data_IF_493656428335
#
_entry.id   IF_493656428335
#
_cell.length_a   1.000
_cell.length_b   1.000
_cell.length_c   1.000
_cell.angle_alpha   90.00
_cell.angle_beta   90.00
_cell.angle_gamma   90.00
#
_symmetry.space_group_name_H-M   'P 1'
#
loop_
_entity.id
_entity.type
_entity.pdbx_description
1 polymer ?
#
# COMPACT_ATOMS: atom_id res chain seq x y z
N UNK A 1 -3.17 33.94 -2.43
CA UNK A 1 -3.93 34.51 -1.29
C UNK A 1 -3.56 34.04 -0.28
N UNK A 2 -2.59 35.03 0.54
CA UNK A 2 -2.71 34.20 2.80
C UNK A 2 -3.76 34.26 3.36
N UNK A 3 -4.30 33.50 3.87
CA UNK A 3 -5.05 33.01 5.12
C UNK A 3 -4.09 33.58 6.29
N UNK A 4 -4.65 34.02 7.66
CA UNK A 4 -4.29 34.55 8.33
C UNK A 4 -5.07 33.48 9.22
N UNK A 5 -4.03 32.46 10.46
CA UNK A 5 -4.72 32.07 11.44
C UNK A 5 -4.86 32.81 12.24
N UNK A 6 -6.09 32.49 12.54
CA UNK A 6 -7.01 33.16 13.26
C UNK A 6 -7.28 32.96 14.68
N UNK A 7 -6.39 32.53 15.38
CA UNK A 7 -7.10 32.17 16.85
C UNK A 7 -5.94 33.11 17.51
N UNK A 8 -7.24 34.26 18.07
CA UNK A 8 -6.73 35.17 18.90
C UNK A 8 -6.85 34.87 20.23
N UNK A 9 -5.40 34.21 21.12
CA UNK A 9 -5.87 34.10 22.36
C UNK A 9 -5.73 34.93 23.44
N UNK A 10 -6.20 36.55 22.96
CA UNK A 10 -6.65 37.45 23.80
C UNK A 10 -7.47 38.41 23.40
N UNK A 11 -8.67 37.58 22.52
CA UNK A 11 -9.86 38.37 22.18
C UNK A 11 -10.44 37.46 23.84
N UNK A 12 -10.54 39.53 23.81
CA UNK A 12 -11.65 40.26 24.96
C UNK A 12 -13.09 40.27 24.70
N UNK A 13 -13.46 40.45 23.73
CA UNK A 13 -14.40 40.75 22.34
C UNK A 13 -14.50 41.73 22.44
N UNK A 14 -13.63 42.85 23.23
CA UNK A 14 -13.94 44.47 23.05
C UNK A 14 -12.33 44.98 22.19
N UNK A 15 -11.54 44.30 21.57
CA UNK A 15 -10.59 45.02 20.92
C UNK A 15 -10.52 44.41 19.32
N UNK A 16 -10.35 45.00 18.02
CA UNK A 16 -10.37 44.29 17.19
C UNK A 16 -9.04 44.50 17.03
N UNK A 17 -7.68 44.00 17.59
CA UNK A 17 -6.41 44.00 17.74
C UNK A 17 -6.21 42.14 16.95
N UNK A 18 -6.34 41.89 16.11
CA UNK A 18 -5.57 41.21 15.29
C UNK A 18 -3.89 40.89 15.59
N UNK A 19 -3.76 39.97 15.63
CA UNK A 19 -2.52 39.35 15.60
C UNK A 19 -2.00 38.71 14.71
N UNK A 20 -1.45 39.25 13.68
CA UNK A 20 -0.64 38.34 12.08
C UNK A 20 0.11 37.35 12.80
N UNK A 21 -0.81 36.29 12.62
CA UNK A 21 -0.23 34.63 12.57
C UNK A 21 0.51 34.44 11.52
N UNK A 22 1.56 33.48 11.57
CA UNK A 22 2.48 32.78 10.24
C UNK A 22 1.30 32.85 9.12
N UNK A 23 1.68 33.61 7.54
CA UNK A 23 0.62 33.74 6.91
C UNK A 23 0.95 32.06 6.02
N UNK A 24 -0.23 31.65 5.71
CA UNK A 24 -0.17 30.21 4.83
C UNK A 24 -0.64 30.62 3.18
N UNK A 25 0.19 29.78 2.39
CA UNK A 25 -0.71 29.88 1.07
C UNK A 25 -2.10 29.19 1.22
N UNK A 26 -3.13 29.69 0.49
CA UNK A 26 -4.33 28.80 0.37
C UNK A 26 -4.27 28.25 -1.28
N UNK A 27 -4.63 27.04 -1.06
CA UNK A 27 -4.01 26.24 -2.22
C UNK A 27 -5.88 26.03 -2.60
N UNK A 28 -6.23 25.60 -4.26
CA UNK A 28 -7.32 25.41 -4.60
C UNK A 28 -7.54 23.43 -3.80
N UNK A 29 -8.45 23.43 -3.99
CA UNK A 29 -9.44 21.86 -3.42
C UNK A 29 -8.20 20.85 -4.06
N UNK A 30 -8.36 20.79 -5.52
CA UNK A 30 -7.75 19.73 -6.34
C UNK A 30 -6.64 19.60 -6.10
N UNK A 31 -5.83 20.21 -5.56
CA UNK A 31 -3.73 20.25 -5.44
C UNK A 31 -3.63 19.40 -4.72
N UNK A 32 -4.48 18.79 -3.02
CA UNK A 32 -4.38 17.44 -2.64
C UNK A 32 -4.25 16.16 -3.10
N UNK A 33 -5.41 16.41 -4.15
CA UNK A 33 -5.84 14.75 -4.76
C UNK A 33 -4.74 14.69 -5.51
N UNK A 34 -4.46 15.67 -6.21
CA UNK A 34 -3.43 15.89 -7.69
C UNK A 34 -1.82 15.66 -7.00
N UNK A 35 -1.44 15.99 -5.69
CA UNK A 35 0.00 15.36 -4.93
C UNK A 35 -0.04 14.47 -4.61
N UNK A 36 -0.94 13.88 -4.38
CA UNK A 36 -0.96 12.41 -3.57
C UNK A 36 -1.51 11.37 -4.02
N UNK A 37 -2.01 11.14 -5.75
CA UNK A 37 -2.38 10.24 -6.08
C UNK A 37 -1.19 9.15 -6.94
N UNK A 38 -0.05 9.57 -6.51
CA UNK A 38 1.51 9.29 -6.88
C UNK A 38 1.45 8.41 -5.60
N UNK A 39 1.84 8.75 -4.86
CA UNK A 39 1.55 7.86 -3.51
C UNK A 39 0.67 6.55 -3.25
N UNK A 40 -0.83 7.20 -2.81
CA UNK A 40 -1.64 5.89 -2.74
C UNK A 40 -1.68 5.06 -4.45
N UNK A 41 -1.24 5.58 -5.48
CA UNK A 41 -1.35 4.07 -6.49
C UNK A 41 0.28 3.34 -6.19
N UNK A 42 1.22 3.84 -5.64
CA UNK A 42 2.23 3.34 -5.14
C UNK A 42 2.34 1.86 -4.01
N UNK A 43 1.54 2.69 -3.22
CA UNK A 43 1.01 1.58 -1.86
C UNK A 43 -0.04 0.76 -2.55
N UNK A 44 -1.16 0.88 -3.23
CA UNK A 44 -1.94 0.09 -3.78
C UNK A 44 -1.40 -1.13 -4.63
N UNK A 45 0.06 -0.36 -5.29
CA UNK A 45 0.76 -1.76 -6.20
C UNK A 45 1.23 -2.44 -5.15
N UNK A 46 1.51 -1.77 -4.07
CA UNK A 46 2.59 -2.67 -2.36
C UNK A 46 1.31 -3.70 -2.43
N UNK A 47 0.58 -3.20 -2.29
CA UNK A 47 -0.69 -3.78 -1.59
C UNK A 47 -1.00 -5.27 -2.46
N UNK A 48 -0.77 -5.20 -3.89
CA UNK A 48 -1.33 -5.89 -4.88
C UNK A 48 -0.14 -7.10 -4.66
N UNK A 49 1.16 -6.28 -5.08
CA UNK A 49 1.91 -7.34 -4.94
C UNK A 49 2.09 -7.92 -3.16
N UNK A 50 1.90 -7.67 -2.27
CA UNK A 50 2.13 -8.41 -1.46
C UNK A 50 3.21 -9.49 -0.92
N UNK A 51 3.33 -10.08 -0.15
CA UNK A 51 4.03 -11.32 0.92
C UNK A 51 3.87 -12.23 0.31
N UNK A 52 4.95 -13.33 0.26
CA UNK A 52 4.52 -14.56 -0.15
C UNK A 52 3.39 -15.39 0.20
N UNK A 53 3.24 -15.39 1.31
CA UNK A 53 2.25 -15.84 2.38
C UNK A 53 1.23 -15.22 2.34
N UNK A 54 1.07 -13.75 2.31
CA UNK A 54 -0.42 -13.21 1.87
C UNK A 54 -0.99 -14.01 0.78
N UNK A 55 -0.19 -13.89 -0.45
CA UNK A 55 -0.45 -14.35 -1.68
C UNK A 55 -1.13 -15.61 -1.64
N UNK A 56 -0.35 -16.58 -1.24
CA UNK A 56 -0.55 -18.16 -1.38
C UNK A 56 -0.76 -18.86 -0.18
N UNK A 57 -0.48 -18.19 0.82
CA UNK A 57 -0.82 -18.85 2.30
C UNK A 57 0.02 -19.67 2.28
N UNK A 58 0.61 -20.54 3.22
CA UNK A 58 1.36 -21.50 3.93
C UNK A 58 1.82 -22.66 3.08
N UNK A 59 2.93 -22.88 3.06
CA UNK A 59 3.71 -24.33 1.95
C UNK A 59 3.71 -25.30 2.82
N UNK A 60 3.53 -25.57 4.30
CA UNK A 60 3.83 -26.32 4.93
C UNK A 60 2.81 -28.06 4.86
N UNK A 61 1.86 -26.92 4.18
CA UNK A 61 0.56 -27.66 3.79
C UNK A 61 0.57 -28.53 2.81
N UNK A 62 1.45 -27.85 2.02
CA UNK A 62 1.54 -28.69 0.39
C UNK A 62 1.93 -30.18 0.44
N UNK A 63 1.50 -31.26 0.22
CA UNK A 63 1.82 -32.36 -0.02
C UNK A 63 2.97 -32.52 -1.17
N UNK A 64 4.18 -33.17 -1.10
CA UNK A 64 5.47 -33.05 -1.87
C UNK A 64 4.63 -34.18 -3.18
N UNK A 65 5.83 -33.45 -4.24
CA UNK A 65 5.73 -33.88 -6.04
C UNK A 65 3.57 -33.85 -6.25
N UNK A 66 3.45 -32.39 -6.23
CA UNK A 66 2.25 -32.20 -6.86
C UNK A 66 2.56 -31.17 -7.75
N UNK A 67 2.08 -31.15 -9.04
CA UNK A 67 1.98 -30.94 -10.31
C UNK A 67 2.40 -29.32 -10.63
N UNK A 68 0.87 -28.41 -9.79
CA UNK A 68 0.77 -27.33 -9.67
C UNK A 68 -0.03 -27.29 -8.46
N UNK A 69 -0.80 -25.77 -8.58
CA UNK A 69 -1.39 -25.21 -7.65
C UNK A 69 -2.75 -23.93 -8.02
N UNK A 70 -3.47 -23.79 -7.85
CA UNK A 70 -4.57 -22.53 -8.06
C UNK A 70 -4.90 -22.17 -6.55
N UNK A 71 -4.76 -20.74 -7.01
CA UNK A 71 -5.15 -19.83 -5.67
C UNK A 71 -5.80 -18.69 -5.86
N UNK A 72 -6.63 -18.13 -5.16
CA UNK A 72 -7.35 -16.64 -4.99
C UNK A 72 -7.27 -16.28 -3.66
N UNK A 73 -7.22 -14.72 -3.66
CA UNK A 73 -7.26 -13.92 -2.86
C UNK A 73 -8.42 -12.79 -2.72
N UNK A 74 -9.34 -12.36 -1.69
CA UNK A 74 -9.97 -11.18 -1.48
C UNK A 74 -9.06 -10.62 -0.70
N UNK A 75 -8.57 -9.07 -1.23
CA UNK A 75 -8.11 -7.88 0.10
C UNK A 75 -8.90 -6.91 0.40
N UNK A 76 -8.71 -6.79 1.52
CA UNK A 76 -9.35 -5.32 1.79
C UNK A 76 -8.38 -4.73 3.29
N UNK A 77 -8.01 -3.26 2.54
CA UNK A 77 -6.78 -2.27 3.46
C UNK A 77 -8.03 -0.79 3.46
N UNK A 78 -7.49 -0.01 5.17
CA UNK A 78 -7.56 0.92 5.36
C UNK A 78 -6.69 1.42 5.61
N UNK A 79 -6.18 2.35 5.37
CA UNK A 79 -4.96 3.57 5.61
C UNK A 79 -5.49 5.07 5.86
N UNK A 80 -5.20 5.15 7.07
CA UNK A 80 -4.84 7.12 6.94
C UNK A 80 -3.30 7.30 7.33
N UNK A 81 -2.84 8.25 6.47
CA UNK A 81 -1.80 9.04 6.12
C UNK A 81 -1.88 10.59 6.64
N UNK A 82 -0.95 10.59 7.39
CA UNK A 82 -1.14 12.21 7.95
C UNK A 82 0.40 12.69 6.76
N UNK A 83 0.54 13.93 6.84
CA UNK A 83 1.67 14.19 5.98
C UNK A 83 2.46 15.00 6.51
N UNK A 84 3.56 15.41 6.64
CA UNK A 84 4.57 16.62 7.35
C UNK A 84 4.14 17.58 7.15
N UNK A 85 3.58 18.40 6.58
CA UNK A 85 3.56 19.84 5.87
C UNK A 85 2.09 20.26 6.33
N UNK A 86 1.19 19.36 5.39
CA UNK A 86 -0.10 19.85 5.22
C UNK A 86 -1.18 18.94 4.44
N UNK A 87 -0.96 17.91 3.75
CA UNK A 87 -1.91 16.93 3.30
C UNK A 87 -1.80 15.63 3.97
N UNK A 88 -3.39 15.42 4.31
CA UNK A 88 -3.35 14.05 5.05
C UNK A 88 -4.23 13.55 3.34
N UNK A 89 -4.65 12.11 3.58
CA UNK A 89 -5.37 11.34 3.02
C UNK A 89 -5.67 9.85 3.97
N UNK A 90 -7.04 9.34 3.47
CA UNK A 90 -7.59 8.25 4.15
C UNK A 90 -7.92 7.22 3.23
N UNK A 91 -7.55 6.39 2.49
CA UNK A 91 -7.90 5.05 1.78
C UNK A 91 -8.28 4.01 1.79
N UNK A 92 -9.54 3.29 1.45
CA UNK A 92 -10.01 2.02 1.45
C UNK A 92 -9.22 1.27 -0.05
N UNK A 93 -9.18 0.47 0.12
CA UNK A 93 -8.50 -0.66 -0.98
C UNK A 93 -9.75 -1.91 -1.22
N UNK A 94 -10.04 -2.50 -2.05
CA UNK A 94 -10.19 -3.44 -2.08
C UNK A 94 -9.90 -3.97 -3.28
N UNK A 95 -9.43 -5.51 -3.19
CA UNK A 95 -8.93 -6.30 -4.48
C UNK A 95 -9.46 -7.70 -4.43
N UNK A 96 -9.79 -8.43 -5.45
CA UNK A 96 -9.15 -9.40 -6.29
C UNK A 96 -8.34 -10.30 -6.46
N UNK A 97 -7.34 -10.93 -6.14
CA UNK A 97 -6.64 -11.96 -6.86
C UNK A 97 -6.87 -13.55 -6.80
N UNK A 98 -6.19 -13.80 -8.20
CA UNK A 98 -6.06 -15.66 -8.51
C UNK A 98 -4.82 -15.60 -9.56
N UNK A 99 -4.36 -16.68 -9.28
CA UNK A 99 -3.07 -16.98 -10.14
C UNK A 99 -2.86 -18.64 -9.75
N UNK A 100 -1.37 -19.01 -10.62
CA UNK A 100 -1.82 -20.46 -11.37
C UNK A 100 -0.03 -20.88 -10.92
N UNK A 101 0.67 -21.69 -10.44
CA UNK A 101 1.96 -22.19 -10.09
C UNK A 101 1.90 -23.11 -10.55
N UNK A 102 2.88 -23.33 -11.38
CA UNK A 102 3.60 -24.78 -12.24
C UNK A 102 4.44 -25.02 -11.05
N UNK A 103 4.53 -26.46 -11.06
CA UNK A 103 5.38 -26.86 -10.55
C UNK A 103 6.67 -27.35 -11.69
N UNK A 104 7.96 -26.80 -11.81
CA UNK A 104 8.60 -26.67 -13.04
C UNK A 104 9.68 -27.82 -12.95
N UNK A 105 10.67 -27.73 -11.36
CA UNK A 105 10.83 -28.64 -11.06
C UNK A 105 11.55 -29.34 -9.75
N UNK A 106 11.54 -30.07 -9.29
CA UNK A 106 11.67 -31.53 -8.39
C UNK A 106 13.08 -31.24 -8.46
N UNK A 107 13.95 -30.82 -7.95
CA UNK A 107 15.72 -30.74 -7.93
C UNK A 107 16.15 -30.98 -6.08
N UNK A 108 16.85 -32.01 -6.33
CA UNK A 108 17.58 -32.84 -5.15
C UNK A 108 17.61 -31.72 -3.66
N UNK A 109 17.76 -30.33 -4.43
CA UNK A 109 18.10 -28.99 -2.92
C UNK A 109 16.63 -28.45 -2.76
N UNK A 110 15.63 -28.72 -3.47
CA UNK A 110 14.00 -28.12 -3.46
C UNK A 110 13.41 -28.36 -4.55
N UNK A 111 12.12 -27.84 -4.40
CA UNK A 111 11.15 -27.29 -5.85
C UNK A 111 11.20 -26.06 -5.93
N UNK A 112 10.78 -25.84 -7.11
CA UNK A 112 10.62 -24.35 -7.30
C UNK A 112 9.24 -24.29 -8.25
N UNK A 113 8.58 -23.40 -7.79
CA UNK A 113 7.00 -22.89 -8.35
C UNK A 113 7.42 -21.74 -9.42
N UNK A 114 6.64 -22.17 -10.61
CA UNK A 114 6.92 -20.60 -11.54
C UNK A 114 5.21 -20.62 -12.06
N UNK A 115 4.76 -19.15 -11.46
CA UNK A 115 3.21 -18.88 -12.14
C UNK A 115 3.05 -17.53 -12.47
N UNK A 116 1.64 -17.22 -12.86
CA UNK A 116 1.36 -16.18 -13.52
C UNK A 116 -0.02 -15.97 -12.53
N UNK A 117 -0.59 -14.71 -12.35
CA UNK A 117 -1.48 -14.18 -11.33
C UNK A 117 -2.09 -12.72 -12.25
N UNK A 118 -3.53 -12.71 -12.06
CA UNK A 118 -3.99 -11.24 -12.09
C UNK A 118 -4.97 -11.16 -11.03
N UNK A 119 -4.44 -9.64 -10.91
CA UNK A 119 -5.35 -8.95 -9.77
C UNK A 119 -6.15 -7.42 -10.52
N UNK A 120 -7.43 -7.48 -9.39
CA UNK A 120 -8.32 -6.45 -9.82
C UNK A 120 -8.26 -5.30 -8.59
N UNK A 121 -8.06 -4.33 -8.32
CA UNK A 121 -8.21 -3.65 -7.15
C UNK A 121 -9.22 -2.10 -7.72
N UNK A 122 -9.29 -1.73 -6.83
CA UNK A 122 -9.92 -0.31 -6.33
C UNK A 122 -9.76 0.16 -5.19
N UNK A 123 -9.17 1.54 -5.48
CA UNK A 123 -9.60 2.38 -4.41
C UNK A 123 -9.86 3.55 -3.84
N UNK A 124 -10.61 3.83 -3.33
CA UNK A 124 -11.60 4.95 -2.64
C UNK A 124 -10.40 5.99 -1.61
N UNK A 125 -9.72 6.61 -2.04
CA UNK A 125 -9.01 7.66 -1.63
C UNK A 125 -9.97 9.36 -0.88
N UNK A 126 -9.94 10.08 -0.04
CA UNK A 126 -10.84 10.81 0.71
C UNK A 126 -9.19 12.01 0.73
N UNK A 127 -9.11 13.31 0.48
CA UNK A 127 -8.03 14.17 0.93
C UNK A 127 -8.48 15.39 1.95
N UNK A 128 -7.32 16.06 2.37
CA UNK A 128 -7.64 17.26 3.80
C UNK A 128 -6.36 17.74 3.44
N UNK A 129 -6.49 18.70 3.74
CA UNK A 129 -6.00 20.25 3.68
C UNK A 129 -5.70 20.95 5.26
N UNK A 130 -4.90 20.67 5.59
CA UNK A 130 -4.65 21.57 7.12
C UNK A 130 -5.06 22.66 6.81
N UNK A 131 -4.48 23.26 6.20
CA UNK A 131 -4.71 24.74 5.59
C UNK A 131 -5.88 25.39 4.79
N UNK A 132 -7.01 24.60 4.65
CA UNK A 132 -8.09 24.70 3.58
C UNK A 132 -8.59 26.05 4.31
N UNK A 133 -8.71 27.04 3.57
CA UNK A 133 -9.78 28.18 3.57
C UNK A 133 -10.73 28.56 3.07
N UNK A 134 -11.22 29.28 3.49
CA UNK A 134 -13.05 29.67 2.88
C UNK A 134 -13.07 31.19 3.09
N UNK A 135 -13.00 32.11 1.87
CA UNK A 135 -13.08 33.55 2.07
C UNK A 135 -11.79 34.01 2.95
N UNK A 136 -10.67 33.35 2.53
CA UNK A 136 -9.42 33.65 3.31
C UNK A 136 -9.37 33.16 5.08
N UNK A 137 -10.08 32.91 5.20
CA UNK A 137 -10.15 31.69 6.96
C UNK A 137 -10.02 30.26 6.68
N UNK A 138 -9.20 29.95 7.56
CA UNK A 138 -9.10 28.56 7.76
C UNK A 138 -10.03 28.38 8.37
N UNK A 139 -10.35 27.34 7.17
CA UNK A 139 -12.15 26.59 7.87
C UNK A 139 -11.58 25.22 9.04
N UNK A 140 -12.41 24.35 9.75
CA UNK A 140 -12.09 23.87 10.38
C UNK A 140 -12.61 21.97 9.78
N UNK A 141 -13.75 22.48 8.47
CA UNK A 141 -13.59 21.23 7.80
C UNK A 141 -12.18 21.22 6.61
N UNK A 142 -11.37 20.14 6.68
CA UNK A 142 -10.45 20.18 6.19
C UNK A 142 -10.73 19.33 4.43
N UNK A 143 -11.74 18.32 4.40
CA UNK A 143 -11.57 17.95 3.20
C UNK A 143 -11.76 18.62 2.00
N UNK A 144 -10.69 18.13 1.02
CA UNK A 144 -10.76 19.19 -0.30
C UNK A 144 -11.35 17.85 -1.21
N UNK A 145 -11.64 16.82 -1.59
CA UNK A 145 -12.21 15.97 -2.59
C UNK A 145 -11.55 14.56 -2.31
N UNK A 146 -12.10 13.92 -3.44
CA UNK A 146 -12.03 12.33 -3.41
C UNK A 146 -10.96 11.98 -4.98
N UNK A 147 -10.81 10.83 -4.75
CA UNK A 147 -9.82 9.83 -5.99
C UNK A 147 -10.24 8.90 -6.09
N UNK A 148 -10.67 8.21 -7.15
CA UNK A 148 -11.48 6.58 -6.98
C UNK A 148 -10.00 6.00 -7.98
N UNK A 149 -9.62 5.43 -7.84
CA UNK A 149 -8.60 4.51 -8.31
C UNK A 149 -9.12 3.09 -9.12
N UNK A 150 -9.07 2.88 -9.82
CA UNK A 150 -9.41 1.16 -10.38
C UNK A 150 -7.80 0.59 -10.99
N UNK A 151 -7.17 -0.09 -10.43
CA UNK A 151 -5.78 -0.37 -11.22
C UNK A 151 -6.31 -2.27 -11.40
N UNK A 152 -5.75 -2.41 -12.30
CA UNK A 152 -5.65 -4.23 -13.39
C UNK A 152 -3.83 -4.61 -13.50
N UNK A 153 -4.08 -5.56 -12.73
CA UNK A 153 -2.20 -5.89 -12.56
C UNK A 153 -2.37 -7.55 -13.13
N UNK A 154 -1.34 -7.52 -13.97
CA UNK A 154 -0.28 -8.80 -14.17
C UNK A 154 0.90 -9.07 -13.65
N UNK A 155 1.06 -10.57 -13.06
CA UNK A 155 2.26 -10.69 -12.14
C UNK A 155 2.80 -12.06 -12.84
N UNK A 156 4.45 -12.39 -12.49
CA UNK A 156 4.95 -13.37 -12.74
C UNK A 156 5.33 -13.59 -11.72
N UNK A 157 5.87 -15.37 -11.30
CA UNK A 157 6.15 -15.31 -9.72
C UNK A 157 6.97 -16.68 -10.29
N UNK A 158 8.34 -16.83 -9.40
CA UNK A 158 8.88 -17.62 -9.21
C UNK A 158 9.54 -18.04 -7.68
N UNK A 159 9.05 -19.09 -7.26
CA UNK A 159 9.52 -19.27 -5.71
C UNK A 159 10.48 -20.62 -5.84
N UNK A 160 11.71 -20.95 -5.48
CA UNK A 160 12.09 -21.85 -4.56
C UNK A 160 12.37 -22.03 -3.48
N UNK A 161 11.65 -23.05 -3.07
CA UNK A 161 11.46 -23.86 -1.75
C UNK A 161 12.81 -24.55 -1.30
N UNK A 162 13.81 -24.40 -0.82
CA UNK A 162 14.75 -25.05 -0.09
C UNK A 162 14.57 -26.46 0.65
N UNK A 163 15.41 -27.63 0.51
CA UNK A 163 15.21 -28.65 1.54
C UNK A 163 15.84 -28.03 3.06
N UNK A 164 16.58 -27.24 3.31
CA UNK A 164 17.36 -26.67 4.33
C UNK A 164 15.54 -25.56 4.98
N UNK A 165 14.46 -25.47 4.61
CA UNK A 165 13.46 -24.42 4.86
C UNK A 165 13.94 -23.21 4.59
N UNK A 166 14.88 -22.60 3.63
CA UNK A 166 14.87 -21.59 3.10
C UNK A 166 13.93 -21.43 2.11
N UNK A 167 13.63 -20.26 1.61
CA UNK A 167 12.72 -20.11 0.33
C UNK A 167 12.91 -18.79 -0.46
N UNK A 168 13.38 -18.67 -1.43
CA UNK A 168 13.04 -17.15 -2.25
C UNK A 168 12.15 -17.27 -3.22
N UNK A 169 11.45 -16.28 -3.26
CA UNK A 169 10.14 -15.68 -3.83
C UNK A 169 10.87 -14.39 -4.65
N UNK A 170 10.58 -14.70 -6.16
CA UNK A 170 10.89 -13.37 -7.21
C UNK A 170 9.25 -12.90 -7.34
N UNK A 171 9.27 -11.68 -7.71
CA UNK A 171 8.17 -11.54 -8.72
C UNK A 171 7.75 -9.70 -9.54
N UNK A 172 7.44 -10.09 -10.65
CA UNK A 172 7.74 -9.23 -11.12
C UNK A 172 6.19 -8.43 -11.95
N UNK A 173 5.80 -7.31 -11.81
CA UNK A 173 3.96 -6.96 -12.11
C UNK A 173 3.68 -5.96 -12.90
N UNK A 174 3.22 -6.05 -13.35
CA UNK A 174 2.69 -4.82 -14.27
C UNK A 174 1.05 -4.08 -14.37
N UNK A 175 1.19 -3.44 -13.91
CA UNK A 175 -0.60 -2.48 -13.34
C UNK A 175 -0.59 -1.34 -14.37
N UNK A 176 -1.95 -1.49 -14.80
CA UNK A 176 -2.83 -0.48 -15.42
C UNK A 176 -3.85 0.38 -14.74
N UNK A 177 -3.03 1.67 -14.66
CA UNK A 177 -3.88 2.38 -13.49
C UNK A 177 -5.04 3.50 -14.15
N UNK A 178 -6.50 3.57 -13.22
CA UNK A 178 -6.98 4.58 -13.82
C UNK A 178 -7.59 5.69 -12.80
N UNK A 179 -7.54 6.30 -12.77
CA UNK A 179 -7.71 7.32 -11.55
C UNK A 179 -9.00 9.11 -12.29
N UNK A 180 -9.66 8.90 -11.39
CA UNK A 180 -11.00 9.78 -11.80
C UNK A 180 -10.62 10.56 -9.80
N UNK A 181 -11.05 12.33 -10.46
CA UNK A 181 -10.37 13.10 -9.33
C UNK A 181 -11.73 13.60 -9.00
N UNK A 182 -12.54 13.91 -8.01
CA UNK A 182 -13.82 14.80 -7.85
C UNK A 182 -13.52 16.01 -7.07
N UNK A 183 -13.20 16.90 -7.26
CA UNK A 183 -12.65 17.73 -6.34
C UNK A 183 -14.11 18.76 -5.68
N UNK A 184 -13.50 19.46 -4.35
CA UNK A 184 -14.67 19.84 -3.35
C UNK A 184 -15.01 21.45 -4.44
N UNK A 185 -13.93 21.93 -5.27
CA UNK A 185 -14.63 23.23 -5.51
C UNK A 185 -14.96 22.60 -7.13
N UNK A 186 -15.14 21.77 -7.50
CA UNK A 186 -16.07 21.30 -8.49
C UNK A 186 -15.49 20.87 -9.81
N UNK A 187 -13.80 20.66 -9.72
CA UNK A 187 -12.84 20.29 -10.39
C UNK A 187 -13.25 19.02 -10.74
N UNK A 188 -12.67 17.83 -12.03
CA UNK A 188 -12.77 16.62 -12.21
C UNK A 188 -12.28 16.68 -13.31
N UNK A 189 -11.22 15.51 -12.96
CA UNK A 189 -10.28 14.88 -14.13
C UNK A 189 -10.25 13.42 -14.06
N UNK A 190 -10.06 12.75 -15.04
CA UNK A 190 -9.58 11.66 -14.83
C UNK A 190 -7.74 11.60 -15.77
N UNK A 191 -7.42 10.66 -14.64
CA UNK A 191 -5.82 10.25 -15.13
C UNK A 191 -5.57 8.80 -15.59
N UNK A 192 -5.00 8.68 -16.38
CA UNK A 192 -4.33 7.02 -16.88
C UNK A 192 -2.86 6.71 -15.95
N UNK A 193 -2.25 5.44 -16.13
CA UNK A 193 -0.95 5.57 -15.37
C UNK A 193 -1.19 3.96 -16.20
N UNK A 194 0.35 3.62 -15.43
CA UNK A 194 1.53 2.45 -15.88
C UNK A 194 2.03 2.45 -14.43
N UNK A 195 2.74 1.02 -14.24
CA UNK A 195 3.60 0.89 -13.13
C UNK A 195 4.04 -0.78 -13.73
N UNK A 196 5.17 -0.32 -13.28
CA UNK A 196 6.25 -1.73 -12.99
C UNK A 196 6.64 -2.26 -11.45
N UNK A 197 6.67 -3.29 -11.18
CA UNK A 197 7.01 -3.87 -9.70
C UNK A 197 7.61 -4.61 -9.99
N UNK A 198 8.56 -4.84 -8.82
CA UNK A 198 9.65 -5.63 -8.24
C UNK A 198 10.12 -6.34 -7.17
N UNK A 199 9.75 -7.60 -7.20
CA UNK A 199 9.91 -8.06 -5.49
C UNK A 199 10.67 -9.01 -5.17
N UNK A 200 11.50 -9.27 -4.18
CA UNK A 200 12.64 -10.17 -3.87
C UNK A 200 12.47 -10.79 -2.27
N UNK A 201 11.65 -11.67 -1.92
CA UNK A 201 11.64 -11.87 -0.99
C UNK A 201 12.28 -13.32 -0.29
N UNK A 202 12.89 -13.79 0.59
CA UNK A 202 13.56 -14.86 1.43
C UNK A 202 13.13 -14.98 2.86
N UNK A 203 13.32 -15.86 3.30
CA UNK A 203 12.75 -16.41 4.35
C UNK A 203 13.60 -18.12 4.63
N UNK A 204 13.78 -18.42 5.98
CA UNK A 204 14.08 -19.55 6.61
C UNK A 204 13.40 -19.85 7.58
N UNK A 205 12.46 -20.90 7.62
CA UNK A 205 11.46 -21.52 8.71
C UNK A 205 12.59 -22.65 9.57
N UNK A 206 12.57 -22.14 10.88
CA UNK A 206 13.34 -22.73 12.07
C UNK A 206 12.31 -23.53 12.84
N UNK A 207 12.10 -24.87 13.26
CA UNK A 207 11.19 -25.77 14.13
C UNK A 207 11.45 -25.15 15.68
N UNK A 208 10.69 -25.00 16.71
CA UNK A 208 11.16 -24.38 17.90
C UNK A 208 9.98 -25.80 18.84
N UNK A 209 10.83 -26.98 18.84
CA UNK A 209 10.09 -28.01 19.59
C UNK A 209 9.14 -28.23 18.59
N UNK A 210 7.59 -29.17 18.95
CA UNK A 210 7.01 -30.17 17.84
C UNK A 210 5.68 -29.65 17.31
N UNK A 211 5.49 -27.85 17.96
CA UNK A 211 4.50 -27.60 17.48
C UNK A 211 4.71 -26.17 17.17
N UNK A 212 5.59 -25.38 17.38
CA UNK A 212 5.86 -24.02 16.99
C UNK A 212 7.43 -24.13 15.95
N UNK A 213 7.08 -23.09 14.97
CA UNK A 213 8.29 -22.77 14.16
C UNK A 213 8.14 -21.10 14.03
N UNK A 214 9.28 -20.77 13.67
CA UNK A 214 9.92 -19.15 13.54
C UNK A 214 10.27 -19.18 12.09
N UNK A 215 9.73 -17.88 11.49
CA UNK A 215 10.48 -18.14 10.01
C UNK A 215 11.16 -16.55 10.34
N UNK A 216 11.89 -15.59 10.33
CA UNK A 216 12.58 -14.46 9.66
C UNK A 216 12.56 -14.26 8.36
N UNK A 217 12.09 -13.08 8.04
CA UNK A 217 11.77 -12.88 6.64
C UNK A 217 12.56 -11.61 6.36
N UNK A 218 12.92 -11.23 4.65
CA UNK A 218 12.89 -10.16 4.32
C UNK A 218 12.47 -9.73 3.05
N UNK A 219 12.32 -8.88 2.80
CA UNK A 219 11.81 -8.32 1.09
C UNK A 219 11.88 -6.89 0.95
N UNK A 220 12.53 -6.88 -0.65
CA UNK A 220 12.73 -6.12 -1.26
C UNK A 220 11.56 -5.31 -2.20
N UNK A 221 10.96 -4.25 -2.26
CA UNK A 221 10.43 -4.29 -3.82
C UNK A 221 10.57 -2.90 -4.12
N UNK A 222 11.14 -3.00 -6.01
CA UNK A 222 10.98 -1.68 -6.85
C UNK A 222 9.91 -1.44 -6.95
N UNK A 223 9.12 -0.24 -7.41
CA UNK A 223 8.30 -0.04 -7.97
C UNK A 223 8.31 1.29 -8.96
N UNK A 224 8.36 1.55 -10.53
CA UNK A 224 8.16 2.54 -11.18
C UNK A 224 6.83 2.74 -11.57
N UNK A 225 6.68 3.84 -11.35
CA UNK A 225 5.15 4.43 -11.81
C UNK A 225 5.35 5.69 -12.72
N UNK A 226 4.66 5.35 -14.18
CA UNK A 226 4.15 6.49 -15.30
C UNK A 226 3.21 6.92 -15.22
N UNK A 227 2.66 7.79 -14.68
CA UNK A 227 1.10 8.76 -14.49
C UNK A 227 1.26 10.09 -15.40
N UNK A 228 0.22 9.82 -16.55
CA UNK A 228 0.15 10.55 -17.73
C UNK A 228 -0.34 11.66 -17.04
N UNK A 229 0.43 13.10 -17.68
CA UNK A 229 -0.29 14.19 -17.41
C UNK A 229 -1.57 14.52 -17.90
N UNK A 230 -2.23 15.55 -17.66
CA UNK A 230 -3.81 15.91 -17.45
C UNK A 230 -4.13 17.50 -17.58
N UNK A 231 -4.66 17.92 -18.14
CA UNK A 231 -5.38 19.27 -17.95
C UNK A 231 -7.05 19.06 -17.30
N UNK A 232 -7.29 19.85 -15.90
CA UNK A 232 -8.02 19.71 -15.33
C UNK A 232 -9.38 20.65 -15.71
N UNK A 233 -9.06 21.34 -16.69
CA UNK A 233 -9.99 22.45 -17.24
C UNK A 233 -9.82 23.63 -16.91
N UNK A 234 -8.56 23.74 -15.57
CA UNK A 234 -8.75 25.12 -15.28
C UNK A 234 -6.70 25.22 -15.36
N UNK A 235 -5.95 23.97 -14.92
CA UNK A 235 -4.55 24.16 -15.37
C UNK A 235 -4.26 22.28 -15.98
N UNK A 236 -2.74 22.55 -16.76
CA UNK A 236 -2.19 21.81 -16.76
C UNK A 236 -1.50 20.82 -15.79
N UNK A 237 -1.68 19.88 -15.53
CA UNK A 237 -1.19 18.75 -14.05
C UNK A 237 -0.14 17.68 -15.01
N UNK A 238 1.49 18.73 -14.85
CA UNK A 238 2.23 17.32 -14.95
C UNK A 238 2.87 16.62 -13.75
N UNK A 239 3.52 15.30 -13.81
CA UNK A 239 3.61 14.09 -13.56
C UNK A 239 5.35 13.90 -14.06
N UNK A 240 6.24 13.78 -12.97
CA UNK A 240 7.35 12.89 -13.08
C UNK A 240 7.30 11.68 -13.40
N UNK A 241 7.93 10.65 -13.69
CA UNK A 241 7.87 9.52 -13.23
C UNK A 241 8.80 9.23 -12.04
N UNK A 242 8.06 8.51 -11.30
CA UNK A 242 8.13 8.60 -9.92
C UNK A 242 8.58 6.92 -9.80
N UNK A 243 9.44 6.74 -8.97
CA UNK A 243 10.48 5.39 -8.48
C UNK A 243 9.72 5.49 -6.89
N UNK A 244 9.80 4.09 -6.39
CA UNK A 244 9.85 3.79 -4.94
C UNK A 244 10.40 2.55 -4.64
N UNK A 245 11.42 2.12 -3.32
CA UNK A 245 11.99 1.18 -3.15
C UNK A 245 11.24 0.97 -2.12
N UNK A 246 10.96 -0.22 -0.99
CA UNK A 246 10.24 -0.40 0.04
C UNK A 246 10.96 -2.08 0.53
N UNK A 247 11.59 -1.82 1.56
CA UNK A 247 11.89 -2.75 2.72
C UNK A 247 11.22 -3.72 3.86
N UNK A 248 11.12 -5.04 3.73
CA UNK A 248 10.69 -5.50 5.00
C UNK A 248 11.45 -6.16 5.36
N UNK A 249 11.23 -6.35 6.83
CA UNK A 249 12.59 -7.35 8.06
C UNK A 249 11.46 -7.82 8.78
N UNK A 250 10.84 -8.60 9.05
CA UNK A 250 9.83 -9.53 10.15
C UNK A 250 10.07 -10.55 10.26
N UNK A 251 9.53 -11.38 11.42
CA UNK A 251 9.10 -12.73 11.71
C UNK A 251 7.64 -13.14 11.33
N UNK A 252 7.61 -14.10 10.97
CA UNK A 252 6.30 -14.84 11.05
C UNK A 252 6.39 -16.51 12.20
N UNK A 253 6.13 -16.34 13.17
CA UNK A 253 5.54 -17.46 14.02
C UNK A 253 4.10 -18.09 14.14
N UNK A 254 4.37 -19.84 13.71
CA UNK A 254 3.55 -20.51 13.20
C UNK A 254 2.90 -21.21 14.34
N UNK A 255 2.23 -22.24 14.48
CA UNK A 255 1.71 -23.11 15.57
C UNK A 255 0.89 -24.05 14.80
N UNK A 256 1.33 -25.07 14.88
CA UNK A 256 1.00 -26.30 14.69
C UNK A 256 -0.03 -26.41 13.54
N UNK A 257 0.85 -25.74 12.41
CA UNK A 257 1.14 -25.46 10.44
C UNK A 257 -0.28 -24.62 10.76
N UNK A 258 -1.30 -24.44 11.90
CA UNK A 258 -2.79 -23.45 11.16
C UNK A 258 -2.76 -22.12 11.54
N UNK A 259 -1.86 -21.73 12.96
CA UNK A 259 -2.46 -20.83 13.27
C UNK A 259 -0.92 -19.25 13.41
N UNK A 260 -1.48 -18.34 12.81
CA UNK A 260 0.08 -17.64 13.15
C UNK A 260 0.09 -16.82 13.81
N UNK A 261 1.20 -15.55 13.57
CA UNK A 261 1.18 -14.21 14.30
C UNK A 261 2.50 -13.97 13.24
N UNK A 262 2.77 -12.75 12.96
CA UNK A 262 3.09 -11.68 12.06
C UNK A 262 3.79 -10.49 12.79
N UNK A 263 4.84 -10.03 12.54
CA UNK A 263 5.55 -8.94 13.08
C UNK A 263 6.78 -8.35 12.24
N UNK A 264 6.49 -7.03 11.47
CA UNK A 264 7.42 -7.13 10.46
C UNK A 264 7.74 -5.04 11.07
N UNK A 265 8.99 -4.49 10.11
CA UNK A 265 9.17 -3.48 9.93
C UNK A 265 9.02 -3.12 8.39
N UNK A 266 8.11 -2.19 8.31
CA UNK A 266 8.57 -1.42 7.07
C UNK A 266 9.44 -0.46 6.70
N UNK A 267 9.82 0.04 5.48
CA UNK A 267 10.66 0.79 5.56
C UNK A 267 10.72 1.65 4.09
N UNK A 268 10.20 2.63 3.72
CA UNK A 268 9.84 3.02 2.60
C UNK A 268 11.00 4.30 2.44
N UNK A 269 11.80 4.13 1.35
CA UNK A 269 13.39 5.03 0.49
C UNK A 269 12.62 6.45 -0.32
N UNK A 270 11.30 6.17 -0.50
CA UNK A 270 10.58 7.44 -1.90
C UNK A 270 9.06 7.76 -0.96
N UNK A 271 9.41 8.55 0.39
CA UNK A 271 8.32 8.95 1.21
C UNK A 271 8.34 10.74 1.10
N UNK A 272 8.66 10.70 -0.09
CA UNK A 272 8.24 12.66 -0.99
C UNK A 272 7.31 12.17 -1.81
N UNK A 273 6.12 13.03 -2.03
CA UNK A 273 5.36 13.43 -3.22
C UNK A 273 5.96 14.68 -3.73
N UNK A 274 5.67 15.05 -5.13
CA UNK A 274 6.18 15.82 -5.67
C UNK A 274 4.93 16.09 -7.07
N UNK A 275 4.20 17.61 -7.26
CA UNK A 275 3.51 17.50 -8.31
C UNK A 275 3.34 18.75 -9.08
N UNK A 276 4.11 19.31 -10.16
CA UNK A 276 3.69 20.12 -11.03
C UNK A 276 2.59 21.36 -11.90
N UNK A 277 1.68 21.63 -10.97
CA UNK A 277 0.44 22.42 -11.15
C UNK A 277 0.58 23.98 -11.75
N UNK A 278 0.32 23.36 -13.22
CA UNK A 278 0.91 25.24 -13.64
C UNK A 278 1.88 25.90 -13.31
N UNK A 279 2.90 26.80 -12.65
CA UNK A 279 4.25 26.88 -12.47
C UNK A 279 4.50 26.67 -10.90
N UNK A 280 3.59 25.59 -10.30
CA UNK A 280 3.95 25.62 -9.06
C UNK A 280 4.27 24.00 -8.30
N UNK A 281 5.51 24.20 -7.90
CA UNK A 281 5.94 22.52 -7.43
C UNK A 281 5.63 22.68 -5.97
N UNK A 282 4.33 21.53 -5.90
CA UNK A 282 4.06 21.10 -4.74
C UNK A 282 4.37 19.76 -4.06
N UNK A 283 4.92 19.97 -2.86
CA UNK A 283 5.51 18.47 -2.31
C UNK A 283 5.14 18.14 -1.04
N UNK A 284 4.71 17.00 -0.25
CA UNK A 284 4.30 16.55 1.05
C UNK A 284 5.42 15.14 1.09
N UNK A 285 5.69 15.06 2.33
CA UNK A 285 6.37 13.93 3.24
C UNK A 285 5.58 13.39 3.94
N UNK A 286 5.53 11.89 3.99
CA UNK A 286 4.67 11.07 4.41
C UNK A 286 5.78 10.14 5.26
N UNK A 287 5.39 9.52 6.57
CA UNK A 287 6.16 8.35 7.03
C UNK A 287 7.13 7.60 6.87
N UNK A 288 8.47 6.93 6.64
CA UNK A 288 8.83 6.51 6.07
C UNK A 288 9.10 5.44 6.64
N UNK A 289 8.89 4.71 8.13
CA UNK A 289 9.17 3.54 8.71
C UNK A 289 8.03 3.35 9.52
N UNK A 290 7.41 2.25 9.47
CA UNK A 290 5.85 1.72 10.84
C UNK A 290 6.38 0.07 10.74
N UNK A 291 5.70 -0.37 12.12
CA UNK A 291 5.71 -1.54 12.24
C UNK A 291 4.25 -2.28 11.86
N UNK A 292 4.13 -3.39 11.68
CA UNK A 292 3.05 -4.27 11.04
C UNK A 292 3.28 -5.54 12.38
N UNK A 293 1.76 -5.57 13.04
CA UNK A 293 1.44 -6.78 13.52
C UNK A 293 0.32 -7.39 12.86
N UNK A 294 0.29 -8.54 13.17
CA UNK A 294 -1.19 -9.17 12.55
C UNK A 294 -0.86 -11.11 13.09
N UNK A 295 -2.37 -11.39 13.21
CA UNK A 295 -2.94 -12.55 13.45
C UNK A 295 -3.17 -13.40 12.05
N UNK A 296 -2.86 -14.42 12.13
CA UNK A 296 -3.86 -15.38 10.58
C UNK A 296 -3.96 -16.97 11.22
N UNK A 297 -4.91 -17.40 10.29
CA UNK A 297 -5.22 -18.87 10.56
C UNK A 297 -4.94 -19.54 9.49
N UNK A 298 -4.26 -20.73 8.60
CA UNK A 298 -4.82 -21.82 7.81
C UNK A 298 -5.27 -22.91 8.00
N UNK A 299 -6.73 -23.68 7.69
CA UNK A 299 -7.39 -24.51 7.63
C UNK A 299 -7.36 -25.22 6.14
N UNK A 300 -7.13 -26.80 6.48
CA UNK A 300 -7.20 -27.42 5.48
C UNK A 300 -8.70 -27.83 5.55
N UNK A 301 -8.84 -27.95 4.40
CA UNK A 301 -10.26 -28.03 4.07
C UNK A 301 -10.63 -29.51 3.05
N UNK A 302 -9.35 -30.03 2.41
CA UNK A 302 -9.26 -31.82 2.30
C UNK A 302 -7.56 -31.45 1.98
N UNK A 303 -7.29 -32.95 1.67
CA UNK A 303 -5.60 -33.05 1.40
C UNK A 303 -5.50 -32.19 0.44
N UNK A 304 -5.57 -31.43 -0.24
CA UNK A 304 -5.59 -30.81 -1.73
C UNK A 304 -6.00 -29.49 -1.31
N UNK A 305 -6.80 -29.21 -0.25
CA UNK A 305 -7.36 -27.72 -0.34
C UNK A 305 -7.38 -26.70 0.95
N UNK A 306 -6.96 -25.62 0.77
CA UNK A 306 -6.98 -24.86 2.16
C UNK A 306 -7.54 -23.55 2.12
N UNK A 307 -8.04 -22.91 3.43
CA UNK A 307 -8.54 -21.67 3.43
C UNK A 307 -7.01 -20.75 4.08
N UNK A 308 -7.31 -19.84 3.70
CA UNK A 308 -6.33 -18.75 4.90
C UNK A 308 -6.88 -17.40 5.00
N UNK A 309 -6.65 -16.81 6.05
CA UNK A 309 -7.33 -15.65 6.27
C UNK A 309 -5.99 -14.90 7.35
N UNK A 310 -5.90 -13.89 7.33
CA UNK A 310 -4.87 -12.74 8.10
C UNK A 310 -5.52 -11.39 8.02
N UNK A 311 -5.52 -10.81 9.51
CA UNK A 311 -5.64 -9.31 9.73
C UNK A 311 -4.47 -8.80 10.37
N UNK A 312 -4.25 -7.29 10.04
CA UNK A 312 -2.79 -6.50 10.16
C UNK A 312 -2.91 -5.47 10.70
N UNK A 313 -2.17 -4.73 11.48
CA UNK A 313 -2.14 -3.72 12.01
C UNK A 313 -0.83 -2.69 11.84
N UNK A 314 -1.20 -1.57 11.77
CA UNK A 314 0.00 -1.07 10.74
C UNK A 314 0.06 0.68 11.98
N UNK A 315 1.49 0.59 12.19
CA UNK A 315 1.34 2.06 12.94
C UNK A 315 2.73 2.60 12.84
N UNK A 316 2.97 3.70 11.85
CA UNK A 316 4.45 4.59 12.13
C UNK A 316 4.60 4.61 13.87
N UNK A 317 6.60 4.67 13.94
CA UNK A 317 7.07 4.85 14.75
C UNK A 317 6.92 6.62 15.24
N UNK A 318 6.88 7.55 13.97
CA UNK A 318 6.83 8.89 14.57
C UNK A 318 5.32 9.27 14.78
N UNK A 319 4.61 10.47 15.00
CA UNK A 319 4.04 11.22 15.44
C UNK A 319 3.76 12.36 14.04
N UNK A 320 4.79 12.61 13.69
CA UNK A 320 4.42 13.54 12.36
C UNK A 320 5.79 13.39 11.20
N UNK A 321 6.19 12.72 10.24
CA UNK A 321 4.36 12.92 9.56
C UNK A 321 3.81 11.06 10.01
N UNK A 322 2.26 10.89 10.02
CA UNK A 322 1.93 9.65 11.17
C UNK A 322 1.14 8.39 9.78
N UNK A 323 1.29 7.39 9.70
CA UNK A 323 0.83 6.63 9.51
C UNK A 323 0.12 5.36 10.16
N UNK A 324 -1.02 5.06 9.94
CA UNK A 324 -2.02 4.14 10.37
C UNK A 324 -2.95 3.21 9.58
N UNK A 325 -3.06 1.96 9.72
CA UNK A 325 -3.47 1.26 8.73
C UNK A 325 -4.12 -0.10 9.17
N UNK A 326 -5.09 -0.77 8.96
CA UNK A 326 -5.35 -2.31 8.78
C UNK A 326 -5.72 -3.22 7.46
N UNK A 327 -4.99 -4.29 7.47
CA UNK A 327 -5.40 -5.20 6.41
C UNK A 327 -6.01 -5.76 6.56
N UNK A 328 -6.79 -6.79 5.53
CA UNK A 328 -7.22 -8.07 5.69
C UNK A 328 -7.05 -8.88 4.95
N UNK A 329 -6.69 -10.20 4.61
CA UNK A 329 -6.86 -11.42 3.74
C UNK A 329 -7.64 -12.74 3.61
N UNK A 330 -8.24 -12.83 3.06
CA UNK A 330 -9.03 -14.24 2.75
C UNK A 330 -8.71 -15.05 1.08
N UNK A 331 -7.94 -16.07 1.60
CA UNK A 331 -7.69 -16.76 0.23
C UNK A 331 -8.15 -18.62 0.47
N UNK A 332 -7.90 -18.83 -0.74
CA UNK A 332 -8.12 -20.62 -0.76
C UNK A 332 -6.53 -21.21 -1.86
N UNK A 333 -6.41 -21.88 -1.57
CA UNK A 333 -5.44 -22.74 -2.65
C UNK A 333 -6.00 -24.10 -2.40
N UNK A 334 -5.76 -24.66 -3.81
CA UNK A 334 -5.79 -25.86 -4.67
C UNK A 334 -4.82 -26.51 -4.60
N UNK A 335 -4.52 -27.77 -4.70
CA UNK A 335 -3.02 -28.13 -5.30
C UNK A 335 -3.05 -29.76 -5.60
N UNK A 336 -2.85 -29.95 -6.93
CA UNK A 336 -2.95 -30.60 -8.08
C UNK A 336 -2.00 -31.68 -8.09
#
# INVERSE_FOLDING_TARGET
>A
MNAIDGTNPYDDGTSKNYRLGKARTILNSSVAGYINTAKVNMDSGFTSLSTLHERRGENALDVNNRKGQAWARIIGQHSKDEGKERFNYETDIYGVQAGYDFNIKNSEDGNRYTGLYFTNTAANTDFYDRYRAENGIIVSDKYTGKVKTKDFSLGLTTTKYYNNGFYLDLVGQLSFINNKYNSRDGVSAKQRGNALAFSVEGGKNYGLGSNWTIEPQAQLIYQYLNLKDFNDGVREVHYGNDSALRARLGFRTTYKKSFYSIANVWHDFSNTTEANIGSDVVKEKYSATWGEIGLGVQLPITNSAYVYSDIRYERSFTSNPKHKGYRGTVGFKYTF
#
